data_IF_294224462425
#
_entry.id   IF_294224462425
#
_cell.length_a   1.000
_cell.length_b   1.000
_cell.length_c   1.000
_cell.angle_alpha   90.00
_cell.angle_beta   90.00
_cell.angle_gamma   90.00
#
_symmetry.space_group_name_H-M   'P 1'
#
loop_
_entity.id
_entity.type
_entity.pdbx_description
1 polymer ?
#
# COMPACT_ATOMS: atom_id res chain seq x y z
N UNK A 1 -18.04 35.79 -0.51
CA UNK A 1 -18.07 34.30 -0.59
C UNK A 1 -16.73 34.03 0.37
N UNK A 2 -16.85 33.46 1.26
CA UNK A 2 -15.29 33.12 2.00
C UNK A 2 -14.57 32.26 1.55
N UNK A 3 -13.71 32.04 1.40
CA UNK A 3 -12.49 31.31 0.73
C UNK A 3 -12.13 29.96 2.02
N UNK A 4 -12.77 28.76 1.45
CA UNK A 4 -12.69 27.56 2.38
C UNK A 4 -11.01 26.91 1.08
N UNK A 5 -10.18 26.75 2.22
CA UNK A 5 -9.17 25.74 2.06
C UNK A 5 -9.37 24.47 2.27
N UNK A 6 -8.85 23.66 1.14
CA UNK A 6 -8.85 22.38 0.70
C UNK A 6 -7.71 21.82 1.07
N UNK A 7 -7.69 20.41 1.90
CA UNK A 7 -6.41 19.94 2.18
C UNK A 7 -6.52 18.55 2.12
N UNK A 8 -5.24 18.15 0.86
CA UNK A 8 -5.49 16.73 0.84
C UNK A 8 -4.82 15.70 1.92
N UNK A 9 -5.85 14.98 2.50
CA UNK A 9 -5.36 14.33 3.78
C UNK A 9 -4.79 12.82 3.75
N UNK A 10 -5.24 12.27 2.49
CA UNK A 10 -5.12 10.89 2.54
C UNK A 10 -5.53 10.50 0.68
N UNK A 11 -4.26 9.76 -0.39
CA UNK A 11 -4.53 9.72 -1.40
C UNK A 11 -4.40 8.02 -1.20
N UNK A 12 -5.42 7.05 -1.71
CA UNK A 12 -5.14 5.70 -1.71
C UNK A 12 -5.16 5.33 -3.34
N UNK A 13 -4.14 4.66 -3.73
CA UNK A 13 -3.49 4.30 -4.98
C UNK A 13 -3.82 2.92 -5.16
N UNK A 14 -4.20 2.35 -6.28
CA UNK A 14 -4.28 0.68 -6.37
C UNK A 14 -3.61 0.54 -7.79
N UNK A 15 -3.04 -0.79 -7.81
CA UNK A 15 -2.28 -1.25 -9.28
C UNK A 15 -2.89 -2.88 -9.19
N UNK A 16 -2.29 -3.69 -10.24
CA UNK A 16 -2.09 -4.83 -10.52
C UNK A 16 -1.29 -4.95 -11.67
N UNK A 17 -0.46 -6.21 -11.31
CA UNK A 17 0.65 -7.15 -11.61
C UNK A 17 0.71 -7.98 -13.06
N UNK A 18 -0.74 -8.21 -12.61
CA UNK A 18 -1.50 -9.69 -13.96
C UNK A 18 -0.75 -10.30 -13.89
N UNK A 19 0.12 -10.77 -12.75
CA UNK A 19 0.32 -11.91 -12.48
C UNK A 19 0.17 -12.73 -10.59
N UNK A 20 0.28 -13.92 -10.55
CA UNK A 20 0.17 -13.69 -9.37
C UNK A 20 1.68 -13.48 -8.24
N UNK A 21 1.13 -13.29 -7.08
CA UNK A 21 2.54 -13.05 -6.19
C UNK A 21 2.41 -14.02 -5.06
N UNK A 22 3.93 -14.64 -5.13
CA UNK A 22 4.01 -15.68 -3.64
C UNK A 22 4.19 -14.66 -2.42
N UNK A 23 3.90 -14.63 -2.08
CA UNK A 23 3.69 -13.56 -0.38
C UNK A 23 4.28 -14.13 0.55
N UNK A 24 5.17 -15.75 0.35
CA UNK A 24 6.08 -16.22 1.17
C UNK A 24 7.18 -15.44 0.96
N UNK A 25 7.24 -15.84 -0.40
CA UNK A 25 9.08 -14.62 -0.93
C UNK A 25 8.80 -13.50 -0.55
N UNK A 26 7.63 -12.76 -0.60
CA UNK A 26 7.92 -10.94 -0.13
C UNK A 26 8.37 -11.26 1.14
N UNK A 27 7.82 -12.30 2.06
CA UNK A 27 8.22 -12.06 3.22
C UNK A 27 9.36 -12.46 3.82
N UNK A 28 9.79 -13.15 2.71
CA UNK A 28 11.19 -13.60 2.65
C UNK A 28 12.57 -12.16 2.13
N UNK A 29 12.05 -11.61 1.41
CA UNK A 29 12.51 -10.13 0.47
C UNK A 29 12.27 -9.14 1.14
N UNK A 30 11.32 -8.74 2.09
CA UNK A 30 10.82 -7.91 2.84
C UNK A 30 10.76 -8.27 4.29
N UNK A 31 11.73 -8.46 5.36
CA UNK A 31 11.52 -8.34 6.41
C UNK A 31 10.45 -8.11 7.00
N UNK A 32 10.75 -6.66 6.99
CA UNK A 32 9.82 -5.90 7.88
C UNK A 32 7.91 -5.34 6.87
N UNK A 33 8.12 -6.59 6.27
CA UNK A 33 6.76 -6.63 5.55
C UNK A 33 5.70 -7.83 7.15
N UNK A 34 4.76 -7.14 7.24
CA UNK A 34 3.80 -8.33 7.59
C UNK A 34 2.36 -9.39 7.43
N UNK A 35 2.42 -10.60 7.49
CA UNK A 35 1.25 -11.00 7.38
C UNK A 35 1.00 -12.18 8.60
N UNK A 36 -0.58 -11.92 8.78
CA UNK A 36 -1.43 -13.05 9.44
C UNK A 36 -2.66 -13.17 8.76
N UNK A 37 -2.81 -14.09 7.90
CA UNK A 37 -3.66 -14.88 6.96
C UNK A 37 -4.77 -15.02 7.48
N UNK A 38 -5.01 -15.37 8.96
CA UNK A 38 -6.50 -15.34 9.74
C UNK A 38 -7.22 -14.01 10.23
N UNK A 39 -6.21 -12.73 9.87
CA UNK A 39 -6.93 -11.74 10.19
C UNK A 39 -6.86 -10.38 9.08
N UNK A 40 -6.21 -10.89 7.87
CA UNK A 40 -6.04 -10.29 6.62
C UNK A 40 -4.88 -11.23 5.69
N UNK A 41 -6.22 -11.31 4.58
CA UNK A 41 -5.50 -12.20 3.38
C UNK A 41 -4.07 -11.59 2.57
N UNK A 42 -3.78 -10.43 2.61
CA UNK A 42 -2.46 -10.04 1.81
C UNK A 42 -1.50 -9.73 2.53
N UNK A 43 -0.07 -9.45 2.39
CA UNK A 43 0.64 -8.91 3.13
C UNK A 43 0.68 -7.28 3.35
N UNK A 44 1.26 -7.01 4.49
CA UNK A 44 1.15 -5.53 4.82
C UNK A 44 2.56 -5.22 4.86
N UNK A 45 3.00 -4.43 4.28
CA UNK A 45 4.19 -3.44 3.93
C UNK A 45 4.67 -2.38 4.13
N UNK A 46 5.43 -1.54 5.08
CA UNK A 46 5.67 0.05 5.57
C UNK A 46 6.47 0.28 5.42
N UNK A 47 6.57 1.66 4.48
CA UNK A 47 7.97 2.49 3.37
C UNK A 47 8.06 3.92 3.89
N UNK A 48 8.86 4.11 4.92
CA UNK A 48 9.45 5.24 5.23
C UNK A 48 9.25 6.32 4.81
N UNK A 49 10.13 6.47 3.52
CA UNK A 49 10.17 7.61 2.80
C UNK A 49 9.47 7.12 1.33
N UNK A 50 8.38 7.33 0.77
CA UNK A 50 7.23 8.17 1.14
C UNK A 50 6.59 7.84 2.67
N UNK A 51 5.40 7.63 3.46
CA UNK A 51 5.49 7.59 4.78
C UNK A 51 4.25 6.58 4.22
N UNK A 52 4.09 5.58 3.89
CA UNK A 52 3.06 5.15 3.03
C UNK A 52 3.03 3.44 3.49
N UNK A 53 1.76 2.76 3.49
CA UNK A 53 1.70 1.28 3.11
C UNK A 53 1.19 0.86 2.13
N UNK A 54 1.58 -0.34 1.74
CA UNK A 54 1.42 -1.32 0.87
C UNK A 54 0.76 -2.12 1.11
N UNK A 55 -0.62 -2.84 0.94
CA UNK A 55 -1.37 -4.10 0.97
C UNK A 55 -0.79 -4.64 -0.04
N UNK A 56 -0.46 -5.96 -0.24
CA UNK A 56 -0.13 -6.57 -1.29
C UNK A 56 -0.88 -8.04 -1.45
N UNK A 57 -1.69 -8.57 -2.51
CA UNK A 57 -2.28 -9.88 -2.69
C UNK A 57 -1.70 -10.37 -3.30
N UNK A 58 -2.18 -11.89 -3.24
CA UNK A 58 -1.92 -13.31 -3.70
C UNK A 58 -1.96 -13.26 -5.33
N UNK A 59 -3.04 -12.37 -5.87
CA UNK A 59 -3.39 -12.08 -7.06
C UNK A 59 -2.92 -11.36 -7.85
N UNK A 60 -2.18 -10.54 -7.44
CA UNK A 60 -1.23 -9.23 -7.86
C UNK A 60 -1.29 -7.66 -7.57
N UNK A 61 -3.07 -8.13 -7.30
CA UNK A 61 -3.18 -6.50 -6.61
C UNK A 61 -2.54 -6.18 -5.65
N UNK A 62 -2.25 -4.65 -5.94
CA UNK A 62 -1.39 -3.72 -4.91
C UNK A 62 -2.19 -2.44 -4.38
N UNK A 63 -2.14 -2.18 -3.21
CA UNK A 63 -3.20 -0.90 -2.58
C UNK A 63 -2.13 0.02 -1.81
N UNK A 64 -1.52 0.75 -2.41
CA UNK A 64 -1.25 2.36 -1.70
C UNK A 64 -2.08 2.94 -1.04
N UNK A 65 -1.89 3.20 0.63
CA UNK A 65 -2.68 4.52 1.62
C UNK A 65 -1.30 4.84 2.36
N UNK A 66 -2.21 6.38 2.61
CA UNK A 66 -1.33 6.95 3.40
C UNK A 66 -0.32 8.57 2.81
N UNK A 67 -0.19 8.42 1.52
CA UNK A 67 0.20 9.20 1.07
C UNK A 67 -0.58 10.29 1.13
N UNK A 68 0.01 11.60 0.86
CA UNK A 68 -0.30 13.13 0.93
C UNK A 68 -0.84 13.75 -0.56
N UNK A 69 -0.01 13.34 -1.38
CA UNK A 69 -0.70 13.74 -2.57
C UNK A 69 -0.01 12.42 -3.77
N UNK A 70 -0.85 12.78 -4.66
CA UNK A 70 -0.76 11.72 -6.05
C UNK A 70 0.67 11.47 -6.58
N UNK A 71 1.91 11.84 -6.12
CA UNK A 71 3.25 12.02 -6.48
C UNK A 71 3.73 11.36 -5.35
N UNK A 72 2.78 11.17 -4.15
CA UNK A 72 3.66 9.90 -3.15
C UNK A 72 2.98 8.57 -2.91
N UNK A 73 1.63 8.72 -3.96
CA UNK A 73 1.32 7.61 -4.12
C UNK A 73 0.98 6.28 -5.03
N UNK A 74 2.43 6.41 -5.47
CA UNK A 74 3.61 5.25 -6.01
C UNK A 74 4.84 6.04 -6.88
#
# INVERSE_FOLDING_TARGET
MGKFAVKIENVVASGVLRQNIDLNAVMKEFPEAERRPKRFPGAILRAKCPSVTFLIFESGKIVCVGARSEREAC
#
